data_IF_181578739539
#
_entry.id   IF_181578739539
#
_cell.length_a   1.000
_cell.length_b   1.000
_cell.length_c   1.000
_cell.angle_alpha   90.00
_cell.angle_beta   90.00
_cell.angle_gamma   90.00
#
_symmetry.space_group_name_H-M   'P 1'
#
loop_
_entity.id
_entity.type
_entity.pdbx_description
1 polymer ?
#
# COMPACT_ATOMS: atom_id res chain seq x y z
N UNK A 1 -4.57 -19.12 -3.49
CA UNK A 1 -4.94 -17.48 -3.59
C UNK A 1 -3.90 -16.87 -2.52
N UNK A 2 -4.55 -17.39 -0.71
CA UNK A 2 -4.07 -17.02 0.23
C UNK A 2 -2.30 -16.31 -0.05
N UNK A 3 -1.82 -17.86 -0.18
CA UNK A 3 -0.29 -17.88 -0.31
C UNK A 3 0.26 -17.51 -1.01
N UNK A 4 0.14 -17.50 -2.22
CA UNK A 4 0.37 -16.24 -3.07
C UNK A 4 0.03 -14.82 -2.85
N UNK A 5 -0.83 -13.92 -2.23
CA UNK A 5 -1.20 -12.92 -1.36
C UNK A 5 -0.10 -12.56 -0.30
N UNK A 6 -0.10 -13.92 0.50
CA UNK A 6 1.42 -13.88 1.78
C UNK A 6 2.48 -13.84 1.01
N UNK A 7 3.02 -14.00 -0.17
CA UNK A 7 4.12 -13.92 -0.18
C UNK A 7 4.85 -12.55 -1.13
N UNK A 8 3.94 -12.03 -1.62
CA UNK A 8 3.32 -10.79 -2.55
C UNK A 8 3.32 -9.67 -1.64
N UNK A 9 2.69 -10.02 -0.43
CA UNK A 9 2.40 -9.07 0.44
C UNK A 9 3.98 -8.99 1.63
N UNK A 10 4.73 -10.25 1.48
CA UNK A 10 6.01 -10.15 2.52
C UNK A 10 6.97 -9.74 1.49
N UNK A 11 7.41 -10.10 0.38
CA UNK A 11 8.22 -8.92 -0.90
C UNK A 11 7.87 -7.41 -0.50
N UNK A 12 6.49 -6.74 -0.52
CA UNK A 12 6.19 -5.36 -0.70
C UNK A 12 6.87 -4.68 0.91
N UNK A 13 6.29 -5.82 1.78
CA UNK A 13 6.66 -5.36 3.50
C UNK A 13 8.23 -4.70 3.28
N UNK A 14 9.12 -5.93 3.11
CA UNK A 14 10.48 -6.46 2.85
C UNK A 14 11.18 -4.80 1.87
N UNK A 15 10.66 -4.57 1.00
CA UNK A 15 10.93 -3.73 0.11
C UNK A 15 10.68 -2.40 0.65
N UNK A 16 9.19 -2.57 1.29
CA UNK A 16 8.91 -0.69 1.89
C UNK A 16 9.44 -0.60 3.09
N UNK A 17 9.56 -1.40 4.25
CA UNK A 17 10.62 -1.72 5.44
C UNK A 17 12.30 -1.06 4.77
N UNK A 18 12.98 -1.54 4.44
CA UNK A 18 14.14 -1.43 3.80
C UNK A 18 14.13 0.00 2.93
N UNK A 19 13.12 0.61 2.19
CA UNK A 19 12.70 1.73 1.91
C UNK A 19 13.15 3.07 2.46
N UNK A 20 11.96 2.39 3.10
CA UNK A 20 11.51 3.23 5.08
C UNK A 20 12.89 3.80 5.21
N UNK A 21 13.43 2.65 5.92
CA UNK A 21 14.66 2.77 6.99
C UNK A 21 15.81 3.44 5.70
N UNK A 22 15.77 3.04 4.44
CA UNK A 22 16.77 4.08 3.86
C UNK A 22 16.86 5.90 3.96
N UNK A 23 15.31 5.71 3.86
CA UNK A 23 15.06 7.25 3.79
C UNK A 23 15.28 8.14 5.34
N UNK A 24 14.90 6.88 6.61
CA UNK A 24 15.78 7.34 7.90
C UNK A 24 16.58 7.65 8.10
N UNK A 25 17.63 6.53 7.56
CA UNK A 25 19.02 6.77 7.95
C UNK A 25 19.53 8.12 6.93
N UNK A 26 18.85 8.41 5.92
CA UNK A 26 19.50 9.40 4.96
C UNK A 26 19.77 10.77 5.56
N UNK A 27 18.28 11.17 6.50
CA UNK A 27 18.24 12.34 7.71
C UNK A 27 17.47 13.27 6.75
N UNK A 28 16.73 12.77 5.44
CA UNK A 28 15.90 13.49 4.67
C UNK A 28 14.60 12.60 4.59
N UNK A 29 13.12 13.28 5.25
CA UNK A 29 12.14 12.53 4.18
C UNK A 29 11.94 13.73 3.33
N UNK A 30 11.69 13.40 2.01
CA UNK A 30 10.92 14.05 1.05
C UNK A 30 9.19 14.02 0.64
N UNK A 31 8.09 14.74 0.15
CA UNK A 31 7.23 14.55 -0.35
C UNK A 31 7.41 12.97 -1.18
N UNK A 32 7.81 12.81 -2.11
CA UNK A 32 7.99 11.66 -2.80
C UNK A 32 8.30 10.25 -2.38
N UNK A 33 8.83 10.66 -1.65
CA UNK A 33 9.74 9.38 -0.55
C UNK A 33 8.80 9.13 0.04
N UNK A 34 8.27 9.77 1.75
CA UNK A 34 6.58 9.40 1.61
C UNK A 34 6.02 9.19 1.15
N UNK A 35 5.19 9.99 0.00
CA UNK A 35 4.29 8.60 -0.72
C UNK A 35 4.71 7.53 -1.61
N UNK A 36 6.03 7.22 -1.85
CA UNK A 36 5.98 5.84 -2.16
C UNK A 36 6.33 4.68 -1.17
N UNK A 37 6.92 5.24 0.10
CA UNK A 37 6.94 4.00 0.95
C UNK A 37 5.38 4.22 1.57
N UNK A 38 4.43 4.87 2.12
CA UNK A 38 3.10 4.71 2.16
C UNK A 38 2.60 3.86 1.15
N UNK A 39 2.68 4.58 -0.18
CA UNK A 39 2.05 3.32 -1.32
C UNK A 39 2.29 1.87 -1.17
N UNK A 40 3.47 1.86 -0.91
CA UNK A 40 4.21 0.03 -0.95
C UNK A 40 4.04 -0.28 0.59
N UNK A 41 3.88 -0.08 1.43
CA UNK A 41 3.41 -0.73 2.83
C UNK A 41 1.94 -0.84 2.88
N UNK A 42 0.77 0.06 2.14
CA UNK A 42 -0.45 0.35 2.11
C UNK A 42 -1.03 -0.96 1.25
N UNK A 43 0.25 -1.16 0.14
CA UNK A 43 -0.27 -2.21 -1.04
C UNK A 43 0.03 -3.70 -0.21
N UNK A 44 0.84 -3.69 0.83
CA UNK A 44 1.43 -4.57 1.45
C UNK A 44 -0.14 -5.48 2.05
N UNK A 45 -0.54 -4.49 2.86
CA UNK A 45 -1.69 -4.39 3.57
C UNK A 45 -3.25 -5.16 2.47
N UNK A 46 -3.39 -4.23 1.69
CA UNK A 46 -4.59 -4.26 0.39
C UNK A 46 -4.26 -5.72 -0.17
N UNK A 47 -2.92 -6.14 -0.29
CA UNK A 47 -3.18 -7.74 -0.69
C UNK A 47 -3.69 -8.80 0.41
N UNK A 48 -3.13 -8.40 1.51
CA UNK A 48 -3.85 -9.22 2.72
C UNK A 48 -5.28 -9.37 2.16
N UNK A 49 -5.62 -8.25 2.41
CA UNK A 49 -7.51 -7.86 2.32
C UNK A 49 -7.27 -8.58 0.85
N UNK A 50 -7.27 -8.54 -0.02
CA UNK A 50 -7.91 -9.42 -0.81
C UNK A 50 -7.82 -10.75 -0.70
N UNK A 51 -7.16 -11.90 0.11
CA UNK A 51 -6.80 -12.76 0.59
C UNK A 51 -7.83 -12.69 1.68
N UNK A 52 -8.48 -12.02 2.38
CA UNK A 52 -9.49 -11.97 3.60
C UNK A 52 -10.31 -11.75 3.47
N UNK A 53 -11.01 -10.98 1.94
CA UNK A 53 -12.13 -10.81 1.48
C UNK A 53 -12.69 -11.92 0.51
N UNK A 54 -11.59 -12.93 0.03
CA UNK A 54 -12.09 -14.16 -0.46
C UNK A 54 -12.17 -15.06 0.35
N UNK A 55 -11.59 -15.03 1.58
CA UNK A 55 -12.27 -16.31 2.51
C UNK A 55 -13.60 -15.82 2.98
N UNK A 56 -14.08 -14.52 3.68
CA UNK A 56 -15.28 -14.14 4.09
C UNK A 56 -16.46 -14.08 2.94
N UNK A 57 -15.96 -14.09 1.19
CA UNK A 57 -16.73 -14.42 0.11
C UNK A 57 -17.32 -15.91 0.30
N UNK A 58 -16.28 -16.94 0.37
CA UNK A 58 -16.40 -18.38 1.02
C UNK A 58 -17.27 -18.57 2.06
N UNK A 59 -17.16 -17.84 3.58
CA UNK A 59 -18.04 -18.06 4.38
C UNK A 59 -19.47 -17.98 4.40
N UNK A 60 -20.02 -18.43 3.51
CA UNK A 60 -21.35 -17.60 3.54
C UNK A 60 -22.46 -17.67 1.95
N UNK A 61 -21.44 -18.59 1.43
CA UNK A 61 -22.34 -19.23 -0.18
C UNK A 61 -22.10 -21.00 -0.40
N UNK A 62 -23.58 -21.05 -0.35
CA UNK A 62 -23.72 -23.04 -1.15
C UNK A 62 -23.05 -23.14 -1.96
N UNK A 63 -21.78 -23.94 -2.34
CA UNK A 63 -21.31 -24.60 -3.66
C UNK A 63 -21.28 -24.54 -5.03
N UNK A 64 -22.13 -24.15 -5.59
CA UNK A 64 -22.43 -24.66 -6.80
C UNK A 64 -23.14 -23.12 -7.71
N UNK A 65 -22.61 -21.79 -7.38
CA UNK A 65 -22.77 -20.82 -8.25
C UNK A 65 -21.46 -19.92 -8.23
N UNK A 66 -20.32 -20.13 -8.72
CA UNK A 66 -18.97 -19.77 -9.37
C UNK A 66 -19.48 -18.37 -9.84
N UNK A 67 -19.94 -17.54 -9.06
CA UNK A 67 -20.04 -16.22 -9.05
C UNK A 67 -18.82 -15.14 -8.96
N UNK A 68 -19.00 -14.31 -10.31
CA UNK A 68 -18.09 -12.93 -9.98
C UNK A 68 -17.74 -12.29 -8.26
N UNK A 69 -18.98 -12.37 -7.56
CA UNK A 69 -19.31 -11.98 -6.45
C UNK A 69 -17.85 -11.79 -5.58
N UNK A 70 -17.41 -13.34 -5.76
CA UNK A 70 -16.60 -13.32 -5.00
C UNK A 70 -14.65 -12.13 -5.44
N UNK A 71 -14.42 -12.30 -6.50
CA UNK A 71 -13.47 -11.22 -7.55
C UNK A 71 -13.82 -10.13 -6.51
N UNK A 72 -15.16 -9.55 -7.24
CA UNK A 72 -15.69 -7.97 -6.37
C UNK A 72 -15.32 -7.88 -4.92
N UNK A 73 -15.44 -8.90 -4.16
CA UNK A 73 -15.04 -8.51 -2.81
C UNK A 73 -13.87 -9.01 -2.52
N UNK A 74 -13.18 -9.68 -2.97
CA UNK A 74 -11.28 -9.62 -2.90
C UNK A 74 -10.63 -7.71 -3.32
N UNK A 75 -11.65 -7.63 -4.39
CA UNK A 75 -11.10 -5.99 -4.71
C UNK A 75 -11.58 -5.12 -3.85
N UNK A 76 -13.20 -5.20 -3.20
CA UNK A 76 -13.29 -4.28 -2.53
C UNK A 76 -12.78 -4.04 -1.43
N UNK A 77 -12.24 -5.11 -0.41
CA UNK A 77 -11.57 -5.47 0.63
C UNK A 77 -10.14 -4.78 -0.07
N UNK A 78 -9.58 -5.16 -1.11
CA UNK A 78 -8.36 -4.41 -1.28
C UNK A 78 -8.43 -2.98 -1.20
N UNK A 79 -9.57 -2.37 -1.74
CA UNK A 79 -9.55 -1.03 -1.87
C UNK A 79 -9.75 -0.35 -0.55
N UNK A 80 -10.35 -0.58 0.38
CA UNK A 80 -10.71 -0.12 1.90
C UNK A 80 -9.70 -0.51 2.37
N UNK A 81 -8.66 -1.95 2.67
CA UNK A 81 -7.52 -1.92 3.36
C UNK A 81 -6.25 -1.04 2.73
N UNK A 82 -6.64 -0.68 1.65
CA UNK A 82 -5.33 0.27 1.30
C UNK A 82 -5.62 1.53 1.70
N UNK A 83 -7.03 1.90 2.21
CA UNK A 83 -7.50 3.39 2.18
C UNK A 83 -7.06 3.35 3.48
N UNK A 84 -7.20 2.55 4.49
CA UNK A 84 -7.08 2.53 5.84
C UNK A 84 -5.49 2.57 5.76
N UNK A 85 -4.90 1.47 5.38
CA UNK A 85 -3.50 1.60 5.98
C UNK A 85 -2.97 2.55 5.10
N UNK A 86 -3.08 3.68 4.18
CA UNK A 86 -2.46 5.09 3.37
C UNK A 86 -3.35 5.85 4.48
N UNK A 87 -3.94 6.01 5.09
CA UNK A 87 -4.01 7.06 6.27
C UNK A 87 -3.64 6.74 7.27
N UNK A 88 -3.01 5.50 7.93
CA UNK A 88 -2.62 5.30 8.93
C UNK A 88 -1.07 5.49 9.42
N UNK A 89 -0.39 5.42 7.76
CA UNK A 89 0.56 5.65 7.42
C UNK A 89 1.19 7.22 7.14
N UNK A 90 0.19 7.63 6.68
CA UNK A 90 0.07 9.49 6.54
C UNK A 90 0.56 9.73 7.85
N UNK A 91 -0.32 9.22 8.82
CA UNK A 91 -0.35 9.95 10.17
C UNK A 91 0.52 9.96 11.03
N UNK A 92 1.37 8.30 10.68
CA UNK A 92 2.42 7.58 11.36
C UNK A 92 3.91 8.27 10.76
N UNK A 93 4.05 8.37 9.84
CA UNK A 93 5.17 9.09 9.22
C UNK A 93 5.59 10.34 9.18
N UNK A 94 6.63 10.73 9.22
CA UNK A 94 7.45 12.14 9.50
C UNK A 94 6.80 13.02 8.46
N UNK A 95 6.60 14.57 8.80
CA UNK A 95 5.84 15.51 7.74
C UNK A 95 7.69 15.34 6.52
N UNK A 96 7.08 15.03 5.25
CA UNK A 96 7.89 15.44 4.13
C UNK A 96 8.17 16.61 4.07
N UNK A 97 9.53 17.30 3.92
CA UNK A 97 9.98 18.31 3.44
C UNK A 97 9.66 18.38 1.42
N UNK A 98 8.97 19.66 0.88
CA UNK A 98 9.06 19.39 -0.52
C UNK A 98 10.39 20.10 -1.05
N UNK A 99 10.50 18.96 -1.80
CA UNK A 99 11.71 19.21 -2.92
C UNK A 99 11.96 20.59 -3.45
N UNK A 100 12.92 21.47 -3.65
CA UNK A 100 12.86 22.66 -3.57
C UNK A 100 13.03 22.71 -5.51
N UNK A 101 12.68 21.62 -6.09
CA UNK A 101 12.45 21.89 -7.61
C UNK A 101 12.07 23.53 -8.29
N UNK A 102 11.04 24.40 -7.31
CA UNK A 102 10.96 25.12 -7.80
C UNK A 102 12.75 26.62 -7.61
N UNK A 103 13.47 26.50 -7.07
CA UNK A 103 14.92 26.74 -7.16
C UNK A 103 15.84 26.70 -8.77
N UNK A 104 15.33 25.93 -9.51
CA UNK A 104 16.28 26.16 -11.05
C UNK A 104 14.94 26.46 -11.77
N UNK A 105 14.12 26.72 -11.88
CA UNK A 105 13.08 27.07 -13.10
C UNK A 105 12.85 29.16 -12.82
N UNK A 106 14.26 29.35 -12.32
CA UNK A 106 13.82 30.84 -12.24
C UNK A 106 14.73 31.02 -13.71
N UNK A 107 14.28 31.90 -14.72
CA UNK A 107 15.38 31.40 -15.97
C UNK A 107 16.21 32.97 -15.70
N UNK A 108 17.56 32.88 -15.53
CA UNK A 108 18.32 34.12 -15.58
C UNK A 108 17.85 34.34 -17.23
N UNK A 109 17.24 35.56 -16.83
CA UNK A 109 17.73 37.00 -17.60
C UNK A 109 17.91 36.65 -19.19
#
# INVERSE_FOLDING_TARGET
MLMVCAVIAAVAFVVGGITARGFLVAGHWYQVEKAIVISVEAFAYAVLGVGLGSVLSTLGVESNGTSSQSVGLGLLSFVIVFILASIIYVVALPKGRFEELQARQQPTD
#
